data_IF_376851505468
#
_entry.id   IF_376851505468
#
_cell.length_a   1.000
_cell.length_b   1.000
_cell.length_c   1.000
_cell.angle_alpha   90.00
_cell.angle_beta   90.00
_cell.angle_gamma   90.00
#
_symmetry.space_group_name_H-M   'P 1'
#
loop_
_entity.id
_entity.type
_entity.pdbx_description
1 polymer ?
#
# COMPACT_ATOMS: atom_id res chain seq x y z
N UNK A 1 -2.72 -55.88 -58.00
CA UNK A 1 -1.86 -55.69 -56.80
C UNK A 1 -0.75 -57.33 -56.78
N UNK A 2 -1.42 -58.55 -55.81
CA UNK A 2 -0.51 -59.31 -55.77
C UNK A 2 0.32 -60.19 -56.68
N UNK A 3 -0.37 -60.29 -58.05
CA UNK A 3 0.27 -60.12 -59.05
C UNK A 3 1.79 -59.46 -59.63
N UNK A 4 1.13 -58.71 -59.69
CA UNK A 4 2.57 -57.78 -59.97
C UNK A 4 3.68 -57.63 -59.00
N UNK A 5 3.52 -58.12 -57.75
CA UNK A 5 4.47 -57.96 -56.55
C UNK A 5 5.03 -59.11 -56.83
N UNK A 6 4.47 -60.37 -57.36
CA UNK A 6 4.86 -61.65 -57.43
C UNK A 6 5.83 -62.09 -58.61
N UNK A 7 5.89 -60.82 -59.42
CA UNK A 7 6.65 -61.24 -60.77
C UNK A 7 8.13 -59.54 -60.34
N UNK A 8 8.02 -59.42 -59.40
CA UNK A 8 8.98 -58.51 -59.18
C UNK A 8 10.45 -59.46 -58.86
N UNK A 9 10.27 -60.64 -58.31
CA UNK A 9 11.68 -61.47 -58.70
C UNK A 9 12.48 -61.58 -60.01
N UNK A 10 11.29 -62.22 -60.75
CA UNK A 10 11.50 -62.81 -62.54
C UNK A 10 11.73 -61.58 -63.12
N UNK A 11 11.34 -60.46 -62.66
CA UNK A 11 11.45 -58.81 -63.69
C UNK A 11 12.82 -58.18 -63.22
N UNK A 12 13.19 -58.46 -61.69
CA UNK A 12 14.64 -58.23 -61.46
C UNK A 12 15.87 -59.53 -62.42
N UNK A 13 15.68 -60.71 -62.36
CA UNK A 13 16.03 -61.50 -63.18
C UNK A 13 16.43 -61.32 -63.96
N UNK A 14 15.76 -61.11 -64.84
CA UNK A 14 16.14 -60.70 -66.46
C UNK A 14 16.47 -59.27 -66.56
N UNK A 15 16.44 -58.33 -65.80
CA UNK A 15 16.99 -57.04 -65.65
C UNK A 15 18.71 -57.32 -65.06
N UNK A 16 19.15 -57.90 -64.30
CA UNK A 16 20.24 -58.16 -64.04
C UNK A 16 21.05 -59.53 -65.10
N UNK A 17 19.93 -60.16 -65.98
CA UNK A 17 20.74 -60.39 -66.91
C UNK A 17 20.77 -60.07 -68.17
N UNK A 18 19.94 -58.58 -68.23
CA UNK A 18 20.39 -58.00 -69.90
C UNK A 18 18.55 -58.10 -70.57
N UNK A 19 18.35 -59.21 -70.22
CA UNK A 19 17.29 -60.37 -71.55
C UNK A 19 16.13 -59.38 -71.20
N UNK A 20 15.58 -58.39 -70.14
CA UNK A 20 14.42 -57.20 -70.75
C UNK A 20 14.52 -55.84 -70.91
N UNK A 21 14.09 -55.49 -71.99
CA UNK A 21 14.42 -54.04 -72.53
C UNK A 21 13.88 -53.16 -71.76
N UNK A 22 14.73 -51.91 -71.73
CA UNK A 22 14.75 -51.02 -70.94
C UNK A 22 12.87 -50.37 -70.56
N UNK A 23 12.31 -50.29 -71.87
CA UNK A 23 11.31 -49.57 -71.94
C UNK A 23 10.23 -50.69 -71.57
N UNK A 24 10.61 -51.88 -71.22
CA UNK A 24 9.11 -53.29 -70.85
C UNK A 24 9.51 -53.23 -69.08
N UNK A 25 10.91 -52.92 -69.04
CA UNK A 25 11.58 -52.99 -67.12
C UNK A 25 10.35 -51.44 -66.93
N UNK A 26 10.53 -50.30 -67.60
CA UNK A 26 10.48 -49.40 -66.81
C UNK A 26 7.94 -49.37 -66.83
N UNK A 27 8.05 -49.75 -68.07
CA UNK A 27 6.99 -49.77 -67.83
C UNK A 27 6.15 -50.99 -67.06
N UNK A 28 6.71 -51.81 -66.63
CA UNK A 28 6.34 -52.72 -65.45
C UNK A 28 6.87 -52.38 -63.94
N UNK A 29 7.70 -51.41 -63.62
CA UNK A 29 7.73 -51.08 -62.33
C UNK A 29 6.63 -49.61 -62.42
N UNK A 30 6.73 -48.72 -63.21
CA UNK A 30 5.37 -47.71 -63.33
C UNK A 30 4.03 -48.43 -63.35
N UNK A 31 3.46 -49.26 -63.84
CA UNK A 31 2.45 -49.95 -64.00
C UNK A 31 2.15 -50.60 -61.98
N UNK A 32 3.14 -50.92 -61.60
CA UNK A 32 3.32 -51.77 -60.43
C UNK A 32 3.27 -50.64 -59.42
N UNK A 33 4.30 -49.50 -59.41
CA UNK A 33 4.18 -48.11 -58.41
C UNK A 33 2.53 -47.58 -58.81
N UNK A 34 2.03 -47.15 -60.20
CA UNK A 34 0.69 -46.67 -60.39
C UNK A 34 -0.48 -47.72 -59.38
N UNK A 35 -0.49 -49.17 -59.55
CA UNK A 35 -1.27 -50.17 -58.66
C UNK A 35 -1.24 -49.81 -56.91
N UNK A 36 0.13 -49.16 -56.65
CA UNK A 36 -0.01 -49.13 -55.29
C UNK A 36 -0.30 -47.47 -55.03
N UNK A 37 -0.27 -47.05 -55.69
CA UNK A 37 -0.33 -45.21 -55.07
C UNK A 37 -2.34 -45.46 -55.31
N UNK A 38 -2.62 -46.25 -56.42
CA UNK A 38 -3.99 -46.87 -56.29
C UNK A 38 -5.06 -46.62 -54.75
N UNK A 39 -4.46 -47.45 -54.35
CA UNK A 39 -4.55 -48.12 -53.34
C UNK A 39 -4.89 -47.34 -51.91
N UNK A 40 -3.60 -46.36 -52.02
CA UNK A 40 -3.70 -45.55 -50.88
C UNK A 40 -4.43 -43.94 -51.19
N UNK A 41 -4.79 -43.87 -53.05
CA UNK A 41 -6.00 -43.10 -53.26
C UNK A 41 -7.40 -43.34 -52.40
N UNK A 42 -7.35 -44.57 -52.72
CA UNK A 42 -8.71 -45.34 -52.01
C UNK A 42 -8.95 -45.07 -50.56
N UNK A 43 -8.01 -45.18 -49.87
CA UNK A 43 -8.17 -44.79 -48.26
C UNK A 43 -8.17 -43.21 -48.42
N UNK A 44 -7.50 -42.02 -48.93
CA UNK A 44 -7.59 -40.38 -48.89
C UNK A 44 -8.94 -39.98 -49.23
N UNK A 45 -10.32 -40.81 -49.33
CA UNK A 45 -11.15 -40.57 -50.02
C UNK A 45 -12.48 -40.92 -49.11
N UNK A 46 -12.53 -41.86 -48.46
CA UNK A 46 -13.06 -42.68 -47.09
C UNK A 46 -12.72 -42.09 -45.92
N UNK A 47 -12.04 -40.87 -45.56
CA UNK A 47 -11.86 -40.12 -44.34
C UNK A 47 -12.53 -38.57 -44.90
N UNK A 48 -12.92 -38.33 -43.91
CA UNK A 48 -13.65 -36.65 -43.87
C UNK A 48 -12.96 -35.75 -43.07
N UNK A 49 -11.91 -35.96 -42.07
CA UNK A 49 -11.64 -35.01 -40.97
C UNK A 49 -10.12 -34.41 -41.62
N UNK A 50 -9.73 -34.20 -40.40
CA UNK A 50 -8.20 -33.13 -41.13
C UNK A 50 -6.95 -34.21 -41.56
N UNK A 51 -7.67 -35.19 -41.24
CA UNK A 51 -6.41 -36.64 -41.55
C UNK A 51 -6.63 -36.86 -43.27
N UNK A 52 -7.50 -36.39 -43.50
CA UNK A 52 -7.81 -36.66 -44.82
C UNK A 52 -7.47 -35.71 -45.84
N UNK A 53 -7.26 -34.49 -45.47
CA UNK A 53 -6.53 -33.20 -45.84
C UNK A 53 -5.37 -33.11 -46.16
N UNK A 54 -4.39 -33.91 -44.58
CA UNK A 54 -3.46 -34.06 -44.50
C UNK A 54 -2.75 -35.50 -46.13
N UNK A 55 -3.32 -36.13 -45.97
CA UNK A 55 -2.87 -37.97 -46.50
C UNK A 55 -3.25 -36.99 -47.94
N UNK A 56 -4.65 -36.76 -48.69
CA UNK A 56 -4.84 -36.09 -50.26
C UNK A 56 -3.61 -34.89 -50.70
N UNK A 57 -3.20 -33.94 -49.30
CA UNK A 57 -1.78 -33.40 -49.77
C UNK A 57 -0.39 -34.40 -50.13
N UNK A 58 0.19 -35.37 -48.52
CA UNK A 58 0.66 -36.41 -49.28
C UNK A 58 0.80 -37.57 -50.61
N UNK A 59 -0.41 -37.34 -51.23
CA UNK A 59 -0.54 -38.19 -51.81
C UNK A 59 -0.41 -37.37 -53.10
N UNK A 60 -0.29 -36.18 -53.39
CA UNK A 60 -0.29 -35.36 -54.39
C UNK A 60 1.12 -35.13 -54.45
N UNK A 61 2.09 -35.03 -53.34
CA UNK A 61 3.45 -34.98 -53.09
C UNK A 61 3.91 -36.46 -53.79
N UNK A 62 3.33 -37.46 -53.58
CA UNK A 62 3.53 -39.01 -54.48
C UNK A 62 3.61 -39.08 -55.55
N UNK A 63 2.49 -38.44 -56.00
CA UNK A 63 2.43 -38.43 -57.73
C UNK A 63 3.34 -37.15 -58.11
N UNK A 64 3.39 -36.08 -57.95
CA UNK A 64 4.59 -35.52 -58.46
C UNK A 64 6.05 -36.16 -58.59
N UNK A 65 6.25 -36.91 -57.64
CA UNK A 65 7.54 -37.92 -57.58
C UNK A 65 7.14 -38.82 -58.60
N UNK A 66 5.84 -39.62 -58.59
CA UNK A 66 6.30 -41.05 -59.84
C UNK A 66 6.44 -40.05 -61.09
N UNK A 67 5.46 -38.40 -61.43
CA UNK A 67 5.70 -37.90 -62.64
C UNK A 67 6.96 -37.35 -63.16
N UNK A 68 8.03 -37.34 -61.81
CA UNK A 68 9.33 -36.87 -62.01
C UNK A 68 10.26 -37.98 -61.97
N UNK A 69 9.49 -39.21 -61.64
CA UNK A 69 10.51 -40.40 -61.98
C UNK A 69 10.46 -41.13 -63.22
N UNK A 70 8.88 -40.79 -64.08
CA UNK A 70 8.61 -41.25 -65.16
C UNK A 70 9.48 -40.30 -66.08
N UNK A 71 9.92 -38.81 -66.14
CA UNK A 71 10.09 -37.86 -66.51
C UNK A 71 11.70 -38.06 -66.66
N UNK A 72 12.34 -38.28 -65.74
CA UNK A 72 14.01 -38.56 -65.64
C UNK A 72 14.29 -40.27 -66.38
N UNK A 73 13.17 -40.92 -66.19
CA UNK A 73 13.85 -42.28 -67.27
C UNK A 73 13.42 -41.97 -69.07
N UNK A 74 12.08 -41.77 -68.81
CA UNK A 74 11.53 -40.57 -70.25
C UNK A 74 13.16 -39.82 -70.92
N UNK A 75 13.72 -39.04 -70.56
CA UNK A 75 14.61 -38.46 -70.53
C UNK A 75 16.25 -38.78 -70.63
N UNK A 76 16.46 -40.00 -69.90
CA UNK A 76 17.47 -40.80 -69.81
C UNK A 76 17.41 -41.49 -71.19
N UNK A 77 16.24 -41.79 -71.38
CA UNK A 77 15.83 -42.97 -72.75
C UNK A 77 16.51 -42.15 -73.38
N UNK A 78 16.44 -40.64 -73.88
CA UNK A 78 16.21 -39.84 -75.27
C UNK A 78 17.84 -40.11 -75.56
N UNK A 79 18.81 -39.19 -73.89
CA UNK A 79 19.70 -38.73 -73.84
C UNK A 79 21.02 -40.28 -74.60
N UNK A 80 20.75 -41.57 -74.16
CA UNK A 80 21.05 -42.86 -74.46
C UNK A 80 20.84 -43.00 -75.96
N UNK A 81 19.37 -42.39 -76.03
CA UNK A 81 19.36 -42.97 -77.73
C UNK A 81 19.72 -41.75 -78.69
N UNK A 82 20.66 -40.68 -77.89
CA UNK A 82 21.28 -39.27 -78.86
C UNK A 82 20.05 -38.71 -79.26
N UNK A 83 18.91 -38.82 -79.26
CA UNK A 83 18.40 -38.22 -80.09
C UNK A 83 16.53 -38.17 -79.52
N UNK A 84 16.21 -36.91 -79.39
CA UNK A 84 14.67 -36.84 -79.08
C UNK A 84 13.43 -36.71 -80.30
N UNK A 85 12.94 -37.45 -80.58
CA UNK A 85 11.93 -37.53 -82.04
C UNK A 85 10.51 -36.62 -81.08
N UNK A 86 9.78 -36.40 -81.78
CA UNK A 86 8.70 -35.49 -81.69
C UNK A 86 7.68 -35.53 -80.50
N UNK A 87 7.08 -37.64 -80.59
CA UNK A 87 6.65 -38.05 -79.65
C UNK A 87 6.99 -38.11 -78.18
N UNK A 88 8.46 -37.76 -78.00
CA UNK A 88 9.61 -38.00 -77.02
C UNK A 88 9.26 -36.67 -76.30
N UNK A 89 9.56 -35.47 -76.91
CA UNK A 89 9.30 -34.55 -76.24
C UNK A 89 8.09 -33.91 -76.01
N UNK A 90 7.05 -34.61 -76.99
CA UNK A 90 5.71 -34.26 -75.85
C UNK A 90 5.26 -34.92 -75.22
N UNK A 91 5.63 -36.80 -74.70
CA UNK A 91 5.53 -37.51 -73.80
C UNK A 91 6.64 -36.67 -72.31
N UNK A 92 7.53 -36.10 -72.75
CA UNK A 92 7.93 -35.42 -71.74
C UNK A 92 7.70 -33.90 -71.17
N UNK A 93 7.28 -33.49 -71.89
CA UNK A 93 6.47 -32.00 -71.77
C UNK A 93 5.30 -32.11 -71.05
N UNK A 94 4.05 -33.38 -71.37
CA UNK A 94 3.14 -33.45 -70.42
C UNK A 94 4.06 -33.74 -69.19
N UNK A 95 4.67 -34.88 -68.95
CA UNK A 95 4.85 -35.59 -67.67
C UNK A 95 5.65 -34.37 -66.83
N UNK A 96 6.25 -33.12 -67.50
CA UNK A 96 6.28 -31.85 -66.85
C UNK A 96 5.63 -31.35 -66.23
N UNK A 97 4.32 -30.89 -66.88
CA UNK A 97 3.42 -30.60 -66.43
C UNK A 97 2.77 -31.37 -65.46
N UNK A 98 2.14 -32.88 -65.46
CA UNK A 98 1.43 -33.59 -64.65
C UNK A 98 2.38 -33.40 -63.41
N UNK A 99 3.53 -33.50 -63.05
CA UNK A 99 4.45 -32.84 -62.13
C UNK A 99 4.28 -31.65 -61.40
N UNK A 100 4.32 -30.72 -62.22
CA UNK A 100 3.91 -29.39 -61.76
C UNK A 100 2.34 -29.50 -61.42
N UNK A 101 0.90 -30.03 -61.66
CA UNK A 101 0.01 -29.69 -61.20
C UNK A 101 -0.30 -30.23 -59.92
N UNK A 102 1.06 -31.44 -59.92
CA UNK A 102 0.89 -31.98 -58.88
C UNK A 102 1.47 -31.51 -57.42
N UNK A 103 2.68 -31.24 -57.99
CA UNK A 103 3.15 -30.24 -56.89
C UNK A 103 2.45 -28.46 -56.39
N UNK A 104 1.84 -28.18 -57.23
CA UNK A 104 1.05 -27.20 -57.13
C UNK A 104 -0.49 -27.41 -56.14
N UNK A 105 -0.71 -28.85 -56.22
CA UNK A 105 -1.63 -29.03 -55.65
C UNK A 105 -1.34 -29.26 -54.27
N UNK A 106 -0.05 -29.94 -54.40
CA UNK A 106 0.22 -30.44 -52.94
C UNK A 106 0.60 -29.08 -51.92
N UNK A 107 1.44 -27.99 -52.65
CA UNK A 107 1.20 -27.06 -52.41
C UNK A 107 0.24 -26.22 -51.52
N UNK A 108 -0.94 -25.68 -52.18
CA UNK A 108 -2.13 -25.25 -52.12
C UNK A 108 -2.57 -26.10 -50.90
N UNK A 109 -2.77 -27.06 -50.85
CA UNK A 109 -3.05 -28.13 -49.33
C UNK A 109 -2.21 -27.50 -48.37
N UNK A 110 -1.20 -27.57 -48.46
CA UNK A 110 -0.29 -27.19 -47.05
C UNK A 110 -0.04 -26.17 -46.71
N UNK A 111 -0.06 -24.90 -47.97
CA UNK A 111 -0.77 -23.63 -47.50
C UNK A 111 -2.15 -23.45 -46.73
N UNK A 112 -3.23 -23.94 -46.97
CA UNK A 112 -4.55 -23.77 -46.52
C UNK A 112 -4.41 -24.32 -44.87
N UNK A 113 -3.75 -25.51 -44.82
CA UNK A 113 -3.54 -26.45 -43.15
C UNK A 113 -3.13 -25.26 -42.33
N UNK A 114 -1.56 -24.37 -42.97
CA UNK A 114 -1.11 -23.61 -42.18
C UNK A 114 -1.44 -22.22 -42.23
N UNK A 115 -2.67 -22.03 -42.92
CA UNK A 115 -3.65 -20.64 -42.93
C UNK A 115 -4.31 -21.11 -41.95
N UNK A 116 -4.86 -21.96 -41.63
CA UNK A 116 -5.78 -21.87 -40.47
C UNK A 116 -5.30 -22.43 -39.36
N UNK A 117 -4.24 -23.13 -39.23
CA UNK A 117 -3.38 -23.24 -37.41
C UNK A 117 -3.11 -21.87 -37.29
N UNK A 118 -2.43 -21.00 -37.98
CA UNK A 118 -2.21 -19.49 -37.66
C UNK A 118 -3.16 -18.66 -37.69
N UNK A 119 -4.53 -19.17 -38.34
CA UNK A 119 -5.97 -18.23 -37.92
C UNK A 119 -6.30 -18.31 -36.35
N UNK A 120 -6.38 -19.57 -36.10
CA UNK A 120 -6.91 -19.89 -34.66
C UNK A 120 -5.86 -19.94 -33.84
N UNK A 121 -4.36 -20.09 -33.79
CA UNK A 121 -3.52 -19.19 -32.82
C UNK A 121 -3.32 -17.87 -32.87
N UNK A 122 -3.89 -17.08 -33.84
CA UNK A 122 -4.30 -15.22 -34.01
C UNK A 122 -5.65 -14.97 -33.37
N UNK A 123 -6.28 -16.22 -33.48
CA UNK A 123 -7.66 -15.88 -32.78
C UNK A 123 -7.51 -15.80 -31.21
N UNK A 124 -7.01 -17.40 -30.83
CA UNK A 124 -6.86 -17.26 -29.23
C UNK A 124 -5.73 -16.27 -28.85
N UNK A 125 -4.39 -15.97 -29.10
CA UNK A 125 -3.95 -14.66 -28.97
C UNK A 125 -4.74 -13.57 -28.47
N UNK A 126 -5.69 -13.20 -29.38
CA UNK A 126 -5.81 -12.05 -29.35
C UNK A 126 -7.24 -11.98 -28.12
N UNK A 127 -7.82 -13.51 -27.94
CA UNK A 127 -9.13 -13.52 -26.75
C UNK A 127 -8.00 -13.71 -25.44
N UNK A 128 -6.78 -13.97 -25.53
CA UNK A 128 -6.40 -14.63 -24.18
C UNK A 128 -5.64 -12.64 -24.32
N UNK A 129 -5.17 -11.83 -24.92
CA UNK A 129 -4.25 -10.37 -24.99
C UNK A 129 -5.91 -9.82 -24.39
N UNK A 130 -7.10 -9.65 -25.24
CA UNK A 130 -8.26 -8.92 -24.72
C UNK A 130 -8.24 -8.89 -23.13
N UNK A 131 -8.10 -10.35 -22.82
CA UNK A 131 -8.77 -11.05 -21.09
C UNK A 131 -7.80 -10.02 -20.18
N UNK A 132 -6.79 -10.56 -20.47
CA UNK A 132 -5.58 -10.01 -19.70
C UNK A 132 -5.71 -8.23 -19.21
N UNK A 133 -5.65 -7.81 -20.39
CA UNK A 133 -6.31 -6.17 -20.07
C UNK A 133 -7.46 -6.11 -19.33
N UNK A 134 -8.57 -6.95 -19.38
CA UNK A 134 -9.68 -6.17 -19.23
C UNK A 134 -9.34 -6.64 -17.62
N UNK A 135 -8.58 -7.28 -17.32
CA UNK A 135 -8.50 -7.66 -15.67
C UNK A 135 -7.59 -6.52 -15.29
N UNK A 136 -6.23 -6.51 -15.64
CA UNK A 136 -5.44 -5.06 -15.10
C UNK A 136 -6.22 -3.98 -15.16
N UNK A 137 -7.45 -3.73 -16.46
CA UNK A 137 -8.18 -2.28 -16.16
C UNK A 137 -8.94 -2.63 -14.92
N UNK A 138 -9.69 -4.01 -14.54
CA UNK A 138 -10.32 -4.07 -13.62
C UNK A 138 -9.84 -3.92 -12.17
N UNK A 139 -8.39 -4.22 -11.80
CA UNK A 139 -7.40 -4.42 -10.99
C UNK A 139 -7.07 -3.19 -10.40
N UNK A 140 -6.70 -2.41 -11.47
CA UNK A 140 -6.27 -0.98 -11.42
C UNK A 140 -7.47 0.24 -10.81
N UNK A 141 -8.75 -0.07 -11.57
CA UNK A 141 -9.93 0.50 -11.16
C UNK A 141 -10.12 0.35 -9.75
N UNK A 142 -10.21 -0.75 -9.86
CA UNK A 142 -10.50 -1.35 -8.08
C UNK A 142 -9.72 -0.91 -6.66
N UNK A 143 -8.21 -0.95 -7.10
CA UNK A 143 -7.28 -0.35 -6.37
C UNK A 143 -7.14 1.15 -6.25
N UNK A 144 -7.27 1.83 -7.27
CA UNK A 144 -7.45 3.16 -7.08
C UNK A 144 -9.01 4.04 -6.66
N UNK A 145 -10.05 3.30 -6.90
CA UNK A 145 -11.70 3.63 -6.79
C UNK A 145 -11.87 3.28 -5.21
N UNK A 146 -11.16 2.27 -4.45
CA UNK A 146 -11.78 1.36 -3.41
C UNK A 146 -10.01 1.16 -2.35
N UNK A 147 -9.61 0.61 -2.73
CA UNK A 147 -8.39 0.06 -1.97
C UNK A 147 -7.44 1.30 -1.48
N UNK A 148 -7.06 2.21 -2.28
CA UNK A 148 -5.99 3.53 -2.20
C UNK A 148 -7.09 4.37 -0.82
N UNK A 149 -8.55 4.66 -1.36
CA UNK A 149 -9.23 5.86 -0.72
C UNK A 149 -9.73 4.78 0.35
N UNK A 150 -9.36 3.83 0.87
CA UNK A 150 -9.67 3.01 2.23
C UNK A 150 -8.74 3.05 2.82
N UNK A 151 -7.38 2.91 2.46
CA UNK A 151 -6.41 3.24 3.49
C UNK A 151 -5.79 4.55 3.77
N UNK A 152 -6.35 5.39 2.78
CA UNK A 152 -5.92 7.04 3.26
C UNK A 152 -7.06 7.28 4.12
N UNK A 153 -8.01 7.24 4.03
CA UNK A 153 -9.13 7.03 5.55
C UNK A 153 -8.26 6.50 6.29
N UNK A 154 -7.76 5.38 6.78
CA UNK A 154 -7.46 4.54 7.76
C UNK A 154 -6.49 5.47 8.25
N UNK A 155 -5.33 6.12 7.58
CA UNK A 155 -4.51 6.65 7.86
C UNK A 155 -4.69 7.74 8.49
N UNK A 156 -6.00 8.78 7.52
CA UNK A 156 -6.56 9.90 8.45
C UNK A 156 -7.38 9.68 9.74
N UNK A 157 -7.52 8.28 10.07
CA UNK A 157 -8.39 8.70 11.48
C UNK A 157 -7.26 7.77 12.64
N UNK A 158 -6.31 7.20 11.73
CA UNK A 158 -4.69 6.68 12.97
C UNK A 158 -4.15 8.43 13.51
N UNK A 159 -3.75 9.20 12.18
CA UNK A 159 -3.41 10.88 12.65
C UNK A 159 -4.20 11.39 13.90
N UNK A 160 -5.74 11.24 13.70
CA UNK A 160 -6.33 12.38 14.27
C UNK A 160 -6.31 11.67 15.75
N UNK A 161 -6.39 10.13 15.74
CA UNK A 161 -6.16 9.71 17.56
C UNK A 161 -4.92 9.62 17.53
N UNK A 162 -3.84 10.15 16.67
CA UNK A 162 -2.48 10.60 17.73
C UNK A 162 -2.49 12.05 17.90
N UNK A 163 -3.47 12.78 17.43
CA UNK A 163 -3.59 14.65 17.88
C UNK A 163 -3.68 15.28 16.87
N UNK A 164 -3.44 15.02 15.83
CA UNK A 164 -2.78 15.38 14.42
C UNK A 164 -4.50 16.11 13.66
N UNK A 165 -5.30 17.16 14.45
CA UNK A 165 -6.64 18.03 14.65
C UNK A 165 -6.42 18.58 13.48
N UNK A 166 -5.18 19.07 12.74
CA UNK A 166 -4.74 19.79 11.55
C UNK A 166 -4.68 18.95 10.22
N UNK A 167 -4.98 17.98 9.89
CA UNK A 167 -5.05 17.01 8.80
C UNK A 167 -6.14 17.23 7.89
N UNK A 168 -6.03 17.96 6.69
CA UNK A 168 -7.07 17.99 5.95
C UNK A 168 -7.50 16.08 5.81
N UNK A 169 -9.23 16.26 5.62
CA UNK A 169 -9.11 14.94 5.68
C UNK A 169 -9.35 14.68 3.92
N UNK A 170 -8.69 13.49 3.64
CA UNK A 170 -8.70 12.79 2.17
C UNK A 170 -10.16 12.61 1.79
N UNK A 171 -10.89 12.88 0.44
CA UNK A 171 -11.74 12.32 -0.40
C UNK A 171 -13.07 13.13 -0.36
N UNK A 172 -13.18 13.93 0.84
CA UNK A 172 -14.14 14.93 1.27
C UNK A 172 -15.39 15.19 0.25
N UNK A 173 -14.67 15.52 -1.25
CA UNK A 173 -15.41 16.12 -2.05
C UNK A 173 -15.73 14.69 -2.99
N UNK A 174 -15.47 13.57 -2.54
CA UNK A 174 -16.46 12.44 -3.29
C UNK A 174 -17.99 12.12 -3.44
N UNK A 175 -18.74 11.87 -4.28
CA UNK A 175 -20.20 12.26 -4.18
C UNK A 175 -20.41 10.44 -3.93
N UNK A 176 -19.99 9.44 -3.40
CA UNK A 176 -19.83 7.87 -3.34
C UNK A 176 -19.57 7.60 -1.75
N UNK A 177 -19.75 6.58 -1.56
CA UNK A 177 -19.32 6.23 0.35
C UNK A 177 -18.77 6.64 0.81
N UNK A 178 -17.35 6.35 0.25
CA UNK A 178 -16.04 7.04 0.84
C UNK A 178 -15.89 8.28 0.99
N UNK A 179 -16.94 9.37 -0.01
CA UNK A 179 -17.04 10.47 0.76
C UNK A 179 -18.08 10.98 1.50
N UNK A 180 -18.72 9.85 1.66
CA UNK A 180 -19.42 9.95 3.01
C UNK A 180 -19.21 9.90 4.08
N UNK A 181 -17.80 8.55 4.81
CA UNK A 181 -17.05 8.53 5.23
C UNK A 181 -16.07 9.48 5.49
N UNK A 182 -15.48 10.31 4.53
CA UNK A 182 -14.80 11.49 4.64
C UNK A 182 -15.74 12.48 5.69
N UNK A 183 -16.74 13.10 4.82
CA UNK A 183 -17.26 14.20 5.80
C UNK A 183 -17.44 13.71 6.92
N UNK A 184 -18.17 12.84 7.19
CA UNK A 184 -18.23 12.38 8.80
C UNK A 184 -17.03 12.12 9.61
N UNK A 185 -15.93 11.92 8.89
CA UNK A 185 -14.83 12.13 10.11
C UNK A 185 -14.41 13.64 9.87
N UNK A 186 -14.44 14.43 9.46
CA UNK A 186 -14.02 15.87 9.32
C UNK A 186 -15.51 16.92 10.34
N UNK A 187 -16.49 15.97 10.73
CA UNK A 187 -17.03 16.45 11.55
C UNK A 187 -16.67 15.72 13.10
N UNK A 188 -16.22 14.24 13.04
CA UNK A 188 -15.66 14.03 13.95
C UNK A 188 -14.00 14.64 14.78
N UNK A 189 -13.32 15.07 13.29
CA UNK A 189 -12.30 16.50 13.98
C UNK A 189 -12.59 17.18 14.38
N UNK A 190 -13.50 18.10 13.61
CA UNK A 190 -14.47 19.38 14.55
C UNK A 190 -14.65 19.27 15.81
N UNK A 191 -15.31 18.47 16.18
CA UNK A 191 -16.02 18.05 17.44
C UNK A 191 -14.83 18.08 18.42
N UNK A 192 -13.40 16.97 18.36
CA UNK A 192 -11.98 16.93 18.74
C UNK A 192 -11.41 18.19 19.05
N UNK A 193 -11.52 19.40 17.66
CA UNK A 193 -11.26 20.69 18.13
C UNK A 193 -11.75 21.16 18.86
N UNK A 194 -13.22 21.17 18.90
CA UNK A 194 -14.02 21.96 19.56
C UNK A 194 -13.62 21.46 21.18
N UNK A 195 -13.54 20.14 21.77
CA UNK A 195 -13.24 19.80 22.94
C UNK A 195 -12.06 20.21 23.35
N UNK A 196 -11.01 19.73 22.56
CA UNK A 196 -9.65 20.24 23.34
C UNK A 196 -10.01 22.04 23.51
N UNK A 197 -10.74 22.78 22.78
CA UNK A 197 -10.43 24.53 23.36
C UNK A 197 -11.23 24.80 24.47
N UNK A 198 -12.49 23.79 24.74
CA UNK A 198 -12.90 23.96 25.66
C UNK A 198 -11.90 23.76 27.18
N UNK A 199 -11.21 22.60 26.79
CA UNK A 199 -10.37 22.23 28.22
C UNK A 199 -9.68 23.24 27.80
N UNK A 200 -8.90 23.98 27.04
CA UNK A 200 -7.66 24.65 27.38
C UNK A 200 -8.50 26.33 27.82
N UNK A 201 -9.56 26.39 27.40
CA UNK A 201 -10.70 27.59 28.45
C UNK A 201 -11.10 27.21 29.78
N UNK A 202 -11.33 25.76 29.92
CA UNK A 202 -12.00 25.76 31.25
C UNK A 202 -10.36 25.38 32.26
N UNK A 203 -9.16 24.86 31.58
CA UNK A 203 -7.80 24.94 32.52
C UNK A 203 -7.60 26.79 33.17
N UNK A 204 -7.76 27.59 31.84
CA UNK A 204 -7.50 29.09 32.15
C UNK A 204 -8.22 29.30 33.13
N UNK A 205 -9.42 29.16 33.24
CA UNK A 205 -10.58 29.46 33.99
C UNK A 205 -10.31 28.86 35.57
N UNK A 206 -9.95 27.38 35.86
CA UNK A 206 -9.01 27.15 37.00
C UNK A 206 -8.32 27.82 37.48
N UNK A 207 -7.25 27.61 36.78
CA UNK A 207 -5.58 28.46 37.50
C UNK A 207 -6.34 30.08 37.32
N UNK A 208 -7.32 30.69 36.96
CA UNK A 208 -7.72 32.04 37.44
C UNK A 208 -8.47 32.24 38.88
N UNK A 209 -9.09 30.88 39.24
CA UNK A 209 -10.17 30.84 40.39
C UNK A 209 -8.92 30.39 41.41
N UNK A 210 -8.30 29.64 41.28
CA UNK A 210 -6.64 29.02 42.09
C UNK A 210 -6.21 30.64 42.70
N UNK A 211 -5.60 31.15 41.42
CA UNK A 211 -4.83 32.87 42.09
C UNK A 211 -5.76 33.21 42.72
N UNK A 212 -7.24 33.41 42.27
CA UNK A 212 -8.06 34.28 42.98
C UNK A 212 -8.19 33.72 44.60
N UNK A 213 -7.96 32.24 44.18
CA UNK A 213 -8.29 31.76 45.79
C UNK A 213 -7.11 32.02 47.00
N UNK A 214 -5.75 32.11 46.32
CA UNK A 214 -4.62 32.29 46.93
C UNK A 214 -4.51 33.59 47.50
N UNK A 215 -4.80 34.45 46.57
CA UNK A 215 -5.03 36.06 46.84
C UNK A 215 -6.29 36.46 48.35
N UNK A 216 -6.93 35.26 47.86
CA UNK A 216 -8.28 35.83 48.95
C UNK A 216 -7.32 35.13 51.00
N UNK A 217 -7.08 33.74 50.53
CA UNK A 217 -6.27 32.85 51.66
C UNK A 217 -5.06 34.09 52.25
N UNK A 218 -4.57 34.77 51.42
CA UNK A 218 -3.11 35.89 51.42
C UNK A 218 -3.57 37.30 52.15
N UNK A 219 -5.10 37.45 51.95
CA UNK A 219 -5.70 38.78 52.17
C UNK A 219 -6.19 38.48 53.73
N UNK A 220 -6.80 37.20 53.81
CA UNK A 220 -7.31 37.02 54.91
C UNK A 220 -6.43 36.45 56.18
N UNK A 221 -5.29 36.15 55.83
CA UNK A 221 -4.02 36.08 56.81
C UNK A 221 -3.64 37.41 57.13
N UNK A 222 -3.41 38.13 56.01
CA UNK A 222 -2.78 39.32 56.35
C UNK A 222 -3.88 40.12 57.27
N UNK A 223 -5.22 39.96 57.08
CA UNK A 223 -6.16 40.49 57.80
C UNK A 223 -6.50 40.16 59.12
N UNK A 224 -6.40 38.52 59.63
CA UNK A 224 -5.83 38.31 61.00
C UNK A 224 -4.59 38.21 61.43
N UNK A 225 -3.63 38.77 61.10
CA UNK A 225 -2.02 39.60 62.00
C UNK A 225 -2.72 40.56 62.07
N UNK A 226 -3.43 41.62 61.18
CA UNK A 226 -3.63 42.84 61.95
C UNK A 226 -4.85 43.06 62.56
N UNK A 227 -5.79 42.08 62.57
CA UNK A 227 -7.04 41.92 63.98
C UNK A 227 -6.07 41.57 65.48
N UNK A 228 -5.22 40.60 65.26
CA UNK A 228 -4.47 40.05 66.48
C UNK A 228 -3.26 41.46 67.01
N UNK A 229 -2.27 42.07 66.14
CA UNK A 229 -1.98 43.24 66.57
C UNK A 229 -2.59 44.53 67.31
N UNK A 230 -3.90 44.26 66.13
CA UNK A 230 -4.76 45.05 67.05
C UNK A 230 -5.28 45.06 68.27
N UNK A 231 -5.47 43.66 68.67
CA UNK A 231 -5.91 43.13 70.09
C UNK A 231 -4.83 43.62 70.96
N UNK A 232 -3.34 43.13 70.17
CA UNK A 232 -2.30 43.24 70.97
C UNK A 232 -2.31 44.90 71.65
N UNK A 233 -2.26 46.09 70.41
CA UNK A 233 -2.21 46.84 71.02
C UNK A 233 -3.36 47.79 71.83
N UNK A 234 -4.68 47.46 72.06
CA UNK A 234 -5.33 47.98 73.11
C UNK A 234 -5.42 46.80 74.16
N UNK A 235 -4.49 45.88 74.44
CA UNK A 235 -4.77 45.38 75.39
C UNK A 235 -3.40 46.25 75.73
N UNK A 236 -2.47 46.68 75.60
CA UNK A 236 -1.18 47.13 75.74
C UNK A 236 -1.27 48.51 76.49
N UNK A 237 -2.71 49.49 75.63
CA UNK A 237 -2.87 50.40 75.94
C UNK A 237 -3.92 50.29 77.03
N UNK A 238 -4.83 49.21 77.80
CA UNK A 238 -5.65 49.32 78.73
C UNK A 238 -5.00 48.84 79.97
N UNK A 239 -3.47 48.11 79.48
CA UNK A 239 -2.86 47.88 80.80
C UNK A 239 -2.18 48.93 81.28
N UNK A 240 -1.59 50.11 80.30
CA UNK A 240 -0.95 50.93 80.32
C UNK A 240 -2.06 52.10 81.08
N UNK A 241 -3.39 51.76 80.86
CA UNK A 241 -4.84 53.10 81.64
C UNK A 241 -4.93 52.11 82.73
N UNK A 242 -4.65 51.33 83.28
CA UNK A 242 -4.68 50.24 84.55
C UNK A 242 -4.12 50.52 85.55
N UNK A 243 -2.13 51.05 84.97
CA UNK A 243 -1.32 51.12 85.87
C UNK A 243 -1.42 52.50 86.05
N UNK A 244 -1.94 53.81 85.30
CA UNK A 244 -2.33 54.93 85.53
C UNK A 244 -3.20 55.28 86.64
N UNK A 245 -4.04 54.52 86.56
CA UNK A 245 -5.52 54.27 87.47
C UNK A 245 -4.97 54.07 88.67
N UNK A 246 -3.90 53.13 88.85
CA UNK A 246 -3.05 52.52 90.31
C UNK A 246 -2.29 53.38 90.91
N UNK A 247 -1.48 54.02 90.25
CA UNK A 247 -0.62 55.09 90.12
C UNK A 247 -1.67 56.17 90.59
N UNK A 248 -2.78 56.74 90.59
CA UNK A 248 -3.64 57.49 90.51
C UNK A 248 -4.10 57.12 92.18
N UNK A 249 -4.60 55.86 92.32
CA UNK A 249 -4.94 54.89 93.58
C UNK A 249 -3.96 55.41 94.83
N UNK A 250 -2.84 54.78 94.44
CA UNK A 250 -1.37 54.72 95.24
C UNK A 250 -1.12 56.65 95.96
N UNK A 251 -1.31 57.11 94.76
CA UNK A 251 -1.20 58.63 94.99
C UNK A 251 -2.56 59.35 95.93
N UNK A 252 -3.19 59.03 95.76
CA UNK A 252 -4.51 59.21 96.69
C UNK A 252 -4.55 58.44 98.23
N UNK A 253 -4.19 57.53 97.80
CA UNK A 253 -3.66 56.91 99.33
C UNK A 253 -2.09 57.55 100.03
N UNK A 254 -1.35 57.65 99.72
CA UNK A 254 -0.43 58.91 100.18
C UNK A 254 -1.02 59.95 100.69
N UNK A 255 -1.26 61.02 100.10
CA UNK A 255 -2.11 62.47 100.07
C UNK A 255 -3.07 61.81 101.47
N UNK A 256 -3.70 60.70 101.36
CA UNK A 256 -4.07 60.53 102.80
C UNK A 256 -3.45 60.18 103.87
N UNK A 257 -2.44 59.37 103.79
CA UNK A 257 -1.39 59.14 105.04
C UNK A 257 -0.57 60.58 105.80
N UNK A 258 -0.06 61.26 104.30
CA UNK A 258 0.07 62.40 104.97
C UNK A 258 -0.27 63.73 106.31
N UNK A 259 -1.73 63.64 105.76
CA UNK A 259 -3.03 64.29 106.27
C UNK A 259 -3.17 64.09 107.76
N UNK A 260 -2.57 62.41 108.00
CA UNK A 260 -2.82 62.07 109.27
C UNK A 260 -1.59 62.04 110.49
N UNK A 261 -0.46 62.22 109.84
CA UNK A 261 0.96 62.22 111.06
C UNK A 261 1.60 63.63 111.31
N UNK A 262 0.59 64.64 111.16
CA UNK A 262 1.61 65.66 111.00
C UNK A 262 1.42 67.03 112.48
N UNK A 263 1.02 66.23 113.70
CA UNK A 263 0.59 66.88 114.36
C UNK A 263 0.68 66.24 116.21
N UNK A 264 1.47 66.04 117.11
CA UNK A 264 2.29 65.65 118.50
C UNK A 264 2.85 67.02 119.27
N UNK A 265 2.29 67.38 120.09
CA UNK A 265 3.01 68.17 121.51
C UNK A 265 3.41 67.45 122.70
N UNK A 266 4.16 67.85 123.98
CA UNK A 266 5.51 68.25 123.51
C UNK A 266 6.80 68.27 124.46
N UNK A 267 8.16 68.17 124.11
CA UNK A 267 9.71 68.19 124.93
C UNK A 267 10.01 66.82 125.17
N UNK A 268 10.99 66.43 125.68
CA UNK A 268 11.97 67.25 126.39
C UNK A 268 13.88 66.60 125.51
N UNK A 269 14.75 67.51 125.95
CA UNK A 269 15.97 67.28 125.57
C UNK A 269 16.61 65.56 125.75
N UNK A 270 17.89 65.17 124.90
CA UNK A 270 18.96 65.60 125.08
C UNK A 270 19.62 64.87 123.91
N UNK A 271 20.97 64.35 123.01
CA UNK A 271 21.69 64.01 122.48
C UNK A 271 22.33 64.61 121.33
N UNK A 272 23.53 64.13 121.14
CA UNK A 272 23.99 64.36 119.71
C UNK A 272 25.28 63.15 119.62
N UNK A 273 26.13 63.15 118.13
CA UNK A 273 25.95 63.26 117.05
C UNK A 273 25.64 62.18 116.34
N UNK A 274 26.43 61.72 115.07
CA UNK A 274 26.88 62.24 114.04
C UNK A 274 26.90 61.30 112.83
N UNK A 275 27.18 61.90 111.44
CA UNK A 275 28.01 61.71 110.26
C UNK A 275 27.66 59.92 109.60
N UNK A 276 27.72 59.86 108.21
CA UNK A 276 27.47 61.17 106.93
C UNK A 276 27.61 59.94 105.87
N UNK A 277 27.24 60.84 104.68
CA UNK A 277 27.46 60.29 103.19
C UNK A 277 27.36 58.82 101.97
N UNK A 278 26.94 59.56 101.36
CA UNK A 278 26.26 59.10 99.90
C UNK A 278 26.16 58.36 98.48
N UNK A 279 25.36 58.76 97.95
CA UNK A 279 25.10 58.90 96.34
C UNK A 279 25.65 57.68 95.26
N UNK A 280 25.03 57.66 93.98
CA UNK A 280 25.19 57.19 92.47
C UNK A 280 25.07 55.51 92.20
N UNK A 281 24.62 55.53 90.98
CA UNK A 281 23.98 55.94 89.68
C UNK A 281 23.81 55.23 88.48
N UNK A 282 23.14 55.94 87.55
CA UNK A 282 22.68 55.44 86.15
C UNK A 282 23.29 54.19 85.31
N UNK A 283 22.33 53.86 84.49
CA UNK A 283 22.72 53.44 82.88
C UNK A 283 21.69 52.14 82.30
N UNK A 284 21.09 52.31 81.45
CA UNK A 284 21.31 53.17 80.14
C UNK A 284 22.09 52.56 78.94
N UNK A 285 21.33 51.67 77.86
CA UNK A 285 21.95 51.30 76.26
C UNK A 285 20.51 50.25 76.05
N UNK A 286 20.15 50.47 74.49
CA UNK A 286 20.35 50.36 73.31
C UNK A 286 21.48 49.81 72.74
N UNK A 287 21.21 49.23 71.88
CA UNK A 287 21.16 49.44 69.96
C UNK A 287 21.09 47.75 69.26
N UNK A 288 20.48 48.20 67.98
CA UNK A 288 20.48 47.43 66.68
C UNK A 288 20.23 46.06 66.67
N UNK A 289 19.99 45.36 65.77
CA UNK A 289 19.64 45.14 64.13
C UNK A 289 20.31 45.26 63.17
N UNK A 290 20.75 43.63 63.27
CA UNK A 290 21.11 43.60 61.24
C UNK A 290 20.48 42.23 61.78
#
# INVERSE_FOLDING_TARGET
MREALAGLTESRRKISTLTLKPQESFAYFTQTIRLTLDQVYGLGKADHGDLAAEIQAYLAFIEGKEWAGQERATGSGGFAAGRFDPPLLQRLVGLAHSQNAAFVTFKARTDALQAEAIAALKSMLLRTSAAIVIVLLVDTLIARRISSPIVGMTEAMTRLRKGDLSLAIPYADRRDEIGHMARALAIFQESMQTNARHQAEQAATADQREQQRQRLETLSATFSDGVDSLIAAVEDLNTAMIDAANAMVVGAHETKQRLFDENPRPRRRSGMPSRLNPDRRRGFRLQCCL
#
